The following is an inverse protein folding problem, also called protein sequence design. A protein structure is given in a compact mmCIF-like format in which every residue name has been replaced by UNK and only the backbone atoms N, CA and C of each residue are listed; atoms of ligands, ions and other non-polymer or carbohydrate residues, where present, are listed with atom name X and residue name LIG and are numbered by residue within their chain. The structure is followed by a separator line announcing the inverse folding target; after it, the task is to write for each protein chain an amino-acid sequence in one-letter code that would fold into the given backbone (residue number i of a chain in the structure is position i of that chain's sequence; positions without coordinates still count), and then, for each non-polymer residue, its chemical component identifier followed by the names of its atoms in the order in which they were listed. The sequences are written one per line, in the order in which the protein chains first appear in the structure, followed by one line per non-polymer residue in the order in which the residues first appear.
data_IF_787004101747
#
_entry.id   IF_787004101747
#
_cell.length_a   1.000
_cell.length_b   1.000
_cell.length_c   1.000
_cell.angle_alpha   90.00
_cell.angle_beta   90.00
_cell.angle_gamma   90.00
#
_symmetry.space_group_name_H-M   'P 1'
#
loop_
_entity.id
_entity.type
_entity.pdbx_description
1 polymer ?
#
# COMPACT_ATOMS: atom_id res chain seq x y z
N UNK A 1 15.23 11.85 4.44
CA UNK A 1 16.76 11.48 4.97
C UNK A 1 16.93 10.31 5.16
N UNK A 2 15.87 9.79 5.97
CA UNK A 2 16.16 8.39 7.13
C UNK A 2 15.95 6.92 6.48
N UNK A 3 15.33 7.69 4.92
CA UNK A 3 15.37 6.45 3.56
C UNK A 3 16.41 6.82 2.59
N UNK A 4 17.77 5.91 2.49
CA UNK A 4 18.34 6.50 1.26
C UNK A 4 18.27 5.74 0.27
N UNK A 5 17.83 5.70 -0.10
CA UNK A 5 17.22 5.13 -1.54
C UNK A 5 15.82 6.13 -1.92
N UNK A 6 14.70 5.01 -2.77
CA UNK A 6 13.33 5.56 -2.78
C UNK A 6 12.26 6.13 -1.97
N UNK A 7 11.62 6.70 -1.68
CA UNK A 7 11.21 6.95 -0.39
C UNK A 7 9.48 5.88 -0.77
N UNK A 8 9.21 5.77 -1.91
CA UNK A 8 8.71 4.85 -2.22
C UNK A 8 8.24 3.73 -1.82
N UNK A 9 6.95 2.84 -2.28
CA UNK A 9 6.98 1.55 -1.84
C UNK A 9 6.40 1.04 -3.78
N UNK A 10 7.64 0.23 -4.01
CA UNK A 10 7.85 0.21 -5.87
C UNK A 10 6.73 -0.89 -6.07
N UNK A 11 6.24 -0.58 -7.04
CA UNK A 11 4.83 -1.47 -8.15
C UNK A 11 3.64 -1.19 -7.53
N UNK A 12 3.63 0.11 -6.76
CA UNK A 12 2.22 0.56 -6.11
C UNK A 12 1.66 1.59 -6.99
N UNK A 13 0.67 1.24 -7.54
CA UNK A 13 -0.44 2.40 -8.42
C UNK A 13 -1.41 3.16 -7.65
N UNK A 14 -1.58 4.19 -7.47
CA UNK A 14 -0.52 5.25 -6.89
C UNK A 14 1.12 5.35 -6.34
N UNK A 15 1.85 5.86 -6.77
CA UNK A 15 2.99 5.03 -5.44
C UNK A 15 2.96 5.84 -4.28
N UNK A 16 3.05 4.69 -3.17
CA UNK A 16 2.75 4.89 -1.99
C UNK A 16 3.88 4.98 -0.93
N UNK A 17 3.88 5.94 -0.46
CA UNK A 17 5.63 6.37 0.41
C UNK A 17 5.54 5.61 1.39
N UNK A 18 6.84 5.10 1.46
CA UNK A 18 7.11 4.39 2.62
C UNK A 18 6.43 5.30 3.89
N UNK A 19 6.93 6.02 4.41
CA UNK A 19 6.65 7.41 5.06
C UNK A 19 6.12 8.73 4.53
N UNK A 20 5.36 9.45 5.02
CA UNK A 20 4.43 10.66 4.15
C UNK A 20 5.68 11.76 4.89
N UNK A 21 6.02 12.55 3.29
CA UNK A 21 6.83 14.17 4.02
C UNK A 21 6.14 15.24 4.09
N UNK A 22 4.74 15.40 3.87
CA UNK A 22 4.50 16.22 3.46
C UNK A 22 2.48 16.30 3.96
N UNK A 23 2.13 15.35 3.88
CA UNK A 23 0.56 15.13 4.14
C UNK A 23 0.39 13.55 4.69
N UNK A 24 -1.08 13.46 5.11
CA UNK A 24 -1.02 12.49 5.61
C UNK A 24 -2.26 11.84 4.67
N UNK A 25 -2.35 10.74 3.51
CA UNK A 25 -3.25 10.59 2.67
C UNK A 25 -4.19 10.03 2.67
N UNK A 26 -4.18 8.95 4.24
CA UNK A 26 -5.46 8.42 4.42
C UNK A 26 -5.01 7.75 5.64
N UNK A 27 -6.22 7.48 6.55
CA UNK A 27 -6.15 6.59 7.55
C UNK A 27 -5.53 5.40 7.60
N UNK A 28 -4.51 5.20 8.64
CA UNK A 28 -3.77 4.31 8.54
C UNK A 28 -2.19 4.33 7.71
N UNK A 29 -1.87 5.61 7.40
CA UNK A 29 -0.64 5.85 6.74
C UNK A 29 0.14 5.45 7.44
N UNK A 30 1.42 5.21 7.34
CA UNK A 30 2.92 4.96 8.70
C UNK A 30 3.23 6.33 8.42
N UNK A 31 3.41 6.68 9.41
CA UNK A 31 3.67 8.25 9.85
C UNK A 31 5.44 7.97 10.08
N UNK A 32 5.48 7.35 10.78
CA UNK A 32 7.26 6.80 11.43
C UNK A 32 7.38 5.45 12.00
N UNK A 33 8.52 5.49 12.14
CA UNK A 33 9.02 3.91 12.73
C UNK A 33 9.63 4.49 14.04
N UNK A 34 9.78 3.21 14.75
CA UNK A 34 10.52 3.67 16.38
C UNK A 34 11.52 2.51 16.19
N UNK A 35 13.18 2.57 16.29
CA UNK A 35 13.85 0.97 16.67
C UNK A 35 14.48 1.39 18.53
N UNK A 36 14.54 0.11 18.89
CA UNK A 36 14.56 -0.06 20.37
C UNK A 36 15.29 -1.07 20.49
N UNK A 37 16.07 -1.08 21.54
CA UNK A 37 16.75 -2.46 22.71
C UNK A 37 15.55 -3.41 22.63
N UNK A 38 14.72 -3.01 23.13
CA UNK A 38 13.31 -4.04 22.97
C UNK A 38 12.27 -3.17 22.58
N UNK A 39 10.98 -3.90 22.25
CA UNK A 39 9.70 -3.93 22.28
C UNK A 39 8.79 -2.92 23.42
N UNK A 40 8.92 -3.07 24.37
CA UNK A 40 8.68 -2.17 25.28
C UNK A 40 8.95 -0.93 25.23
N UNK A 41 10.58 -1.11 25.13
CA UNK A 41 11.24 0.75 24.73
C UNK A 41 10.13 1.25 23.65
N UNK A 42 10.25 0.72 22.37
CA UNK A 42 9.67 0.62 21.37
C UNK A 42 8.68 1.37 21.31
N UNK A 43 7.63 0.62 22.32
CA UNK A 43 5.91 1.00 22.22
C UNK A 43 5.92 2.22 23.75
N UNK A 44 6.80 2.46 24.59
CA UNK A 44 6.81 3.96 25.19
C UNK A 44 7.37 4.84 24.37
N UNK A 45 8.32 4.74 23.41
CA UNK A 45 8.78 6.11 22.62
C UNK A 45 7.45 6.30 21.36
N UNK A 46 6.99 5.01 21.37
CA UNK A 46 5.91 5.43 20.13
C UNK A 46 4.64 6.23 21.19
N UNK A 47 4.64 5.70 22.36
CA UNK A 47 3.20 6.72 22.87
C UNK A 47 3.49 8.23 23.27
N UNK A 48 5.24 8.52 23.13
CA UNK A 48 5.37 10.12 23.05
C UNK A 48 5.18 10.93 22.28
N UNK A 49 5.50 10.37 20.93
CA UNK A 49 5.21 10.78 19.82
C UNK A 49 3.96 11.80 19.87
N UNK A 50 4.13 12.94 19.70
CA UNK A 50 2.37 13.81 19.43
C UNK A 50 2.51 14.09 17.49
N UNK A 51 1.08 13.80 17.44
CA UNK A 51 0.96 14.29 16.03
C UNK A 51 0.12 15.34 16.04
N UNK A 52 0.34 16.66 15.22
CA UNK A 52 -0.54 17.34 15.16
C UNK A 52 -0.39 17.50 13.43
N UNK A 53 -1.93 17.87 13.26
CA UNK A 53 -2.49 17.60 11.86
C UNK A 53 -3.81 18.89 11.28
N UNK A 54 -3.00 19.20 10.49
CA UNK A 54 -4.44 20.48 9.86
C UNK A 54 -4.83 19.70 8.68
N UNK A 55 -6.68 19.34 9.34
CA UNK A 55 -7.47 18.64 8.38
C UNK A 55 -7.81 19.30 6.70
N UNK A 56 -7.37 18.38 5.60
CA UNK A 56 -7.62 19.17 4.50
C UNK A 56 -8.71 18.31 4.15
N UNK A 57 -9.13 19.14 2.76
CA UNK A 57 -10.84 18.87 2.09
C UNK A 57 -10.18 17.33 1.44
N UNK A 58 -11.30 16.25 2.07
CA UNK A 58 -11.00 14.90 1.86
C UNK A 58 -12.30 14.22 0.94
N UNK A 59 -12.23 13.50 1.03
CA UNK A 59 -13.53 12.42 -0.08
C UNK A 59 -13.37 11.07 0.11
N UNK A 60 -14.72 10.58 1.18
CA UNK A 60 -14.77 9.21 1.84
C UNK A 60 -15.57 8.39 0.45
N UNK A 61 -16.74 9.33 -0.40
CA UNK A 61 -17.11 8.32 -1.23
C UNK A 61 -16.76 8.53 -2.52
N UNK A 62 -16.64 7.69 -3.51
CA UNK A 62 -16.23 7.40 -4.60
C UNK A 62 -16.77 8.40 -5.48
N UNK A 63 -18.25 8.90 -5.45
CA UNK A 63 -18.93 10.39 -6.14
C UNK A 63 -18.08 11.46 -5.21
N UNK A 64 -17.57 11.91 -4.46
CA UNK A 64 -17.00 13.07 -3.90
C UNK A 64 -15.24 12.85 -4.57
N UNK A 65 -14.50 11.96 -4.66
CA UNK A 65 -13.44 11.36 -4.73
C UNK A 65 -13.24 12.03 -6.51
N UNK A 66 -14.22 11.85 -7.35
CA UNK A 66 -14.56 11.42 -8.32
C UNK A 66 -15.11 13.56 -9.31
N UNK A 67 -14.93 13.81 -8.51
CA UNK A 67 -15.80 15.00 -8.62
C UNK A 67 -14.51 16.31 -9.19
N UNK A 68 -14.83 17.24 -10.23
CA UNK A 68 -13.65 17.49 -11.18
C UNK A 68 -12.81 18.49 -10.21
N UNK A 69 -13.30 19.34 -8.80
CA UNK A 69 -12.68 19.91 -8.09
C UNK A 69 -12.23 19.36 -6.86
N UNK A 70 -12.10 17.85 -6.97
CA UNK A 70 -11.70 16.52 -5.54
C UNK A 70 -10.54 16.98 -5.29
N UNK A 71 -9.60 17.38 -4.04
CA UNK A 71 -8.49 16.93 -4.58
C UNK A 71 -7.27 16.14 -4.44
N UNK A 72 -6.54 15.74 -5.30
CA UNK A 72 -5.64 14.85 -5.71
C UNK A 72 -5.10 13.90 -4.17
N UNK A 73 -5.19 13.02 -4.12
CA UNK A 73 -4.47 12.08 -3.14
C UNK A 73 -2.96 12.43 -3.19
N UNK A 74 -2.70 12.01 -5.01
CA UNK A 74 -1.02 12.01 -4.80
C UNK A 74 -0.77 13.46 -5.77
N UNK A 75 0.10 14.22 -6.27
CA UNK A 75 0.02 15.36 -6.74
C UNK A 75 0.98 14.29 -8.29
N UNK A 76 1.01 13.66 -8.02
CA UNK A 76 1.76 12.82 -9.62
C UNK A 76 1.17 11.48 -10.02
N UNK A 77 0.20 11.51 -9.00
CA UNK A 77 -0.97 11.10 -10.42
C UNK A 77 -2.45 11.22 -10.17
N UNK A 78 -3.11 10.95 -11.63
CA UNK A 78 -4.38 10.95 -11.66
C UNK A 78 -5.15 10.72 -10.27
N UNK A 79 -6.36 11.55 -10.17
CA UNK A 79 -7.28 11.49 -9.50
C UNK A 79 -8.27 9.86 -9.25
N UNK A 80 -8.39 9.38 -11.04
CA UNK A 80 -8.71 8.25 -10.98
C UNK A 80 -7.81 7.52 -12.07
N UNK A 81 -7.64 6.39 -11.81
CA UNK A 81 -6.92 5.77 -12.72
C UNK A 81 -7.51 5.08 -14.13
N UNK A 82 -6.65 5.21 -14.98
CA UNK A 82 -7.25 4.98 -16.38
C UNK A 82 -8.27 3.82 -16.29
N UNK A 83 -9.35 3.67 -17.03
CA UNK A 83 -10.05 2.71 -17.27
C UNK A 83 -9.70 1.53 -17.47
N UNK A 84 -9.67 0.22 -17.29
CA UNK A 84 -9.08 -1.04 -17.81
C UNK A 84 -10.61 -1.55 -18.73
N UNK A 85 -10.15 -1.42 -20.12
CA UNK A 85 -11.76 -2.17 -20.85
C UNK A 85 -11.50 -2.91 -21.61
N UNK A 86 -12.36 -4.10 -21.05
CA UNK A 86 -12.29 -5.68 -21.86
C UNK A 86 -13.59 -5.36 -22.32
N UNK A 87 -13.55 -5.40 -23.49
CA UNK A 87 -14.93 -5.57 -24.68
C UNK A 87 -15.17 -7.00 -25.22
N UNK A 88 -16.37 -7.31 -25.23
CA UNK A 88 -16.74 -8.92 -26.17
C UNK A 88 -18.46 -8.77 -25.92
N UNK A 89 -18.48 -9.12 -27.64
CA UNK A 89 -20.15 -8.88 -28.06
C UNK A 89 -20.65 -7.86 -28.54
N UNK A 90 -21.69 -7.80 -28.29
CA UNK A 90 -22.23 -6.65 -28.55
C UNK A 90 -23.55 -6.47 -27.44
N UNK A 91 -23.55 -5.45 -26.25
CA UNK A 91 -23.80 -5.56 -25.39
C UNK A 91 -25.10 -4.83 -26.04
N UNK A 92 -25.74 -3.82 -26.85
CA UNK A 92 -27.00 -3.43 -26.82
C UNK A 92 -27.84 -4.48 -27.70
N UNK A 93 -27.67 -5.40 -28.32
CA UNK A 93 -28.39 -6.58 -28.85
C UNK A 93 -28.50 -6.97 -27.79
N UNK A 94 -28.04 -7.54 -26.92
CA UNK A 94 -27.64 -8.31 -25.59
C UNK A 94 -28.72 -8.17 -25.03
N UNK A 95 -29.13 -6.24 -24.50
CA UNK A 95 -30.39 -6.00 -24.09
C UNK A 95 -31.49 -5.73 -24.74
N UNK A 96 -31.19 -5.74 -26.13
CA UNK A 96 -32.55 -6.18 -26.66
C UNK A 96 -33.07 -7.49 -26.95
N UNK A 97 -32.40 -8.48 -26.69
CA UNK A 97 -32.90 -10.01 -26.94
C UNK A 97 -33.40 -10.02 -25.38
N UNK A 98 -32.78 -9.71 -24.39
CA UNK A 98 -33.19 -10.13 -22.97
C UNK A 98 -34.67 -9.79 -22.56
N UNK A 99 -35.67 -10.78 -22.17
CA UNK A 99 -36.74 -11.00 -21.90
C UNK A 99 -36.84 -10.04 -20.62
N UNK A 100 -36.02 -10.16 -19.55
CA UNK A 100 -35.90 -9.49 -18.16
C UNK A 100 -34.62 -8.57 -17.71
N UNK A 101 -34.70 -7.30 -17.98
CA UNK A 101 -33.53 -6.51 -17.27
C UNK A 101 -33.59 -6.08 -15.89
N UNK A 102 -32.83 -6.37 -15.37
CA UNK A 102 -32.48 -6.19 -13.43
C UNK A 102 -31.39 -5.12 -13.21
N UNK A 103 -31.53 -3.47 -12.93
CA UNK A 103 -30.82 -3.11 -12.30
C UNK A 103 -30.79 -2.56 -10.86
N UNK A 104 -29.89 -2.31 -9.94
CA UNK A 104 -30.03 -2.20 -8.65
C UNK A 104 -28.44 -1.50 -8.08
N UNK A 105 -28.45 -1.05 -7.48
CA UNK A 105 -27.27 -0.15 -6.50
C UNK A 105 -26.73 -1.23 -5.54
N UNK A 106 -25.62 -1.48 -5.04
CA UNK A 106 -24.82 -2.12 -4.55
C UNK A 106 -23.54 -1.63 -3.84
N UNK A 107 -23.70 -1.41 -2.54
CA UNK A 107 -22.64 -0.21 -1.76
C UNK A 107 -22.19 -1.58 -0.87
N UNK A 108 -20.77 -1.69 -1.13
CA UNK A 108 -19.92 -3.24 0.03
C UNK A 108 -19.00 -2.31 0.50
N UNK A 109 -18.95 -1.64 1.85
CA UNK A 109 -18.06 -0.98 2.50
C UNK A 109 -16.73 -1.68 2.85
N UNK A 110 -15.44 -0.93 3.13
CA UNK A 110 -14.28 -1.61 3.13
C UNK A 110 -13.46 -2.46 4.47
N UNK A 111 -13.66 -3.61 4.24
CA UNK A 111 -13.07 -4.57 5.06
C UNK A 111 -11.43 -5.27 4.78
N UNK A 112 -11.49 -5.18 6.67
CA UNK A 112 -10.06 -6.19 6.53
C UNK A 112 -10.00 -7.28 6.73
N UNK A 113 -9.00 -7.83 5.99
CA UNK A 113 -9.69 -9.64 5.47
C UNK A 113 -8.77 -10.56 6.75
N UNK A 114 -8.86 -9.97 7.85
CA UNK A 114 -7.91 -10.68 9.33
C UNK A 114 -7.32 -11.72 9.10
N UNK A 115 -6.50 -11.98 8.11
CA UNK A 115 -5.33 -12.97 8.11
C UNK A 115 -4.78 -13.46 9.69
N UNK A 116 -4.72 -14.57 9.69
CA UNK A 116 -4.06 -14.74 11.17
C UNK A 116 -2.52 -14.79 11.27
N UNK A 117 -1.96 -14.35 10.41
CA UNK A 117 -0.55 -14.38 10.80
C UNK A 117 -0.54 -12.47 10.67
N UNK A 118 0.08 -12.23 12.12
CA UNK A 118 0.37 -10.40 12.32
C UNK A 118 1.87 -10.47 11.32
N UNK A 119 1.46 -9.32 10.68
CA UNK A 119 2.65 -8.31 9.91
C UNK A 119 4.16 -8.66 11.06
N UNK A 120 5.34 -9.36 10.63
CA UNK A 120 6.01 -8.89 10.88
C UNK A 120 7.49 -9.72 9.65
N UNK A 121 8.55 -9.20 10.77
CA UNK A 121 9.66 -9.25 9.75
C UNK A 121 10.81 -8.95 10.42
N UNK A 122 12.01 -10.46 10.03
CA UNK A 122 13.18 -9.95 10.84
C UNK A 122 14.28 -9.80 10.02
N UNK A 123 15.60 -9.06 10.24
CA UNK A 123 16.41 -8.42 9.12
C UNK A 123 17.50 -8.51 9.87
N UNK A 124 18.57 -9.42 9.27
CA UNK A 124 20.25 -9.18 9.71
C UNK A 124 21.16 -9.10 8.48
N UNK A 125 21.94 -8.21 8.68
CA UNK A 125 23.54 -8.40 7.19
C UNK A 125 24.44 -9.76 8.30
N UNK A 126 24.21 -10.77 6.39
CA UNK A 126 25.06 -11.82 6.70
C UNK A 126 26.56 -11.22 6.00
N UNK A 127 27.81 -11.14 6.09
CA UNK A 127 28.71 -10.54 5.67
C UNK A 127 28.04 -9.00 4.98
N UNK A 128 28.49 -8.71 3.71
CA UNK A 128 27.57 -7.67 2.72
C UNK A 128 26.44 -8.06 1.98
N UNK A 129 25.14 -9.18 2.60
CA UNK A 129 24.26 -9.38 2.23
C UNK A 129 22.98 -8.79 3.07
N UNK A 130 22.05 -8.59 2.73
CA UNK A 130 20.99 -8.36 3.92
C UNK A 130 19.88 -9.48 3.62
N UNK A 131 19.40 -10.00 4.78
CA UNK A 131 19.10 -11.04 4.71
C UNK A 131 17.53 -10.81 5.52
N UNK A 132 16.87 -11.13 4.92
CA UNK A 132 14.96 -10.65 5.48
C UNK A 132 14.15 -12.00 5.27
N UNK A 133 13.54 -12.00 6.54
CA UNK A 133 12.93 -13.06 6.79
C UNK A 133 11.38 -12.29 7.14
N UNK A 134 10.45 -12.78 6.84
CA UNK A 134 9.06 -12.48 5.93
C UNK A 134 8.25 -12.72 5.59
N UNK A 135 6.65 -12.62 6.23
CA UNK A 135 5.68 -13.29 5.22
C UNK A 135 4.93 -12.66 4.52
N UNK A 136 5.49 -12.45 3.01
CA UNK A 136 5.58 -11.77 1.67
C UNK A 136 5.33 -12.46 0.62
N UNK A 137 4.25 -12.30 -0.08
CA UNK A 137 3.80 -12.65 -1.59
C UNK A 137 4.52 -12.04 -2.76
N UNK A 138 5.07 -12.18 -3.43
CA UNK A 138 6.17 -11.78 -4.33
C UNK A 138 7.41 -11.53 -3.33
N UNK A 139 7.82 -12.02 -2.67
CA UNK A 139 9.37 -12.02 -2.01
C UNK A 139 10.60 -11.93 -3.01
N UNK A 140 10.52 -12.87 -3.92
CA UNK A 140 11.60 -13.04 -4.57
C UNK A 140 12.19 -11.94 -5.48
N UNK A 141 11.22 -11.60 -6.38
CA UNK A 141 11.53 -10.63 -7.17
C UNK A 141 11.11 -9.07 -6.74
N UNK A 142 9.81 -8.74 -6.56
CA UNK A 142 9.06 -7.35 -6.26
C UNK A 142 9.43 -7.35 -4.51
N UNK A 143 9.76 -8.21 -3.69
CA UNK A 143 10.01 -7.83 -2.54
C UNK A 143 11.36 -7.67 -2.49
N UNK A 144 12.70 -8.32 -3.20
CA UNK A 144 13.81 -7.72 -3.06
C UNK A 144 14.45 -6.08 -3.88
N UNK A 145 13.81 -6.36 -5.03
CA UNK A 145 14.16 -5.18 -5.55
C UNK A 145 13.41 -3.81 -4.55
N UNK A 146 12.28 -3.91 -4.12
CA UNK A 146 11.65 -3.01 -3.31
C UNK A 146 12.62 -2.36 -1.86
N UNK A 147 12.73 -3.46 -1.59
CA UNK A 147 14.12 -3.41 -0.25
C UNK A 147 15.29 -2.63 -1.08
N UNK A 148 16.02 -3.11 -1.98
CA UNK A 148 17.06 -2.84 -2.35
C UNK A 148 16.64 -0.91 -2.94
N UNK A 149 16.11 -1.33 -3.55
CA UNK A 149 15.51 0.41 -4.19
C UNK A 149 15.60 1.16 -2.57
N UNK A 150 14.96 1.17 -1.94
CA UNK A 150 14.58 2.13 -0.28
C UNK A 150 15.64 2.13 0.29
N UNK A 151 16.72 1.01 0.60
CA UNK A 151 17.74 1.20 0.91
C UNK A 151 18.88 1.71 0.42
N UNK A 152 19.12 1.92 -1.17
CA UNK A 152 20.07 2.21 -2.17
C UNK A 152 21.21 0.89 -1.97
N UNK A 153 20.44 -0.18 -2.11
CA UNK A 153 21.35 -1.89 -2.36
C UNK A 153 21.52 -2.37 -3.68
N UNK A 154 22.10 -2.64 -3.54
CA UNK A 154 21.99 -4.03 -5.25
C UNK A 154 21.40 -4.60 -5.25
N UNK A 155 20.11 -5.29 -5.83
CA UNK A 155 18.95 -5.99 -5.85
C UNK A 155 19.81 -7.91 -5.61
N UNK A 156 20.85 -8.26 -5.83
CA UNK A 156 21.99 -9.05 -5.88
C UNK A 156 22.24 -9.20 -4.25
N UNK A 157 22.48 -7.92 -3.61
CA UNK A 157 22.38 -7.80 -1.84
C UNK A 157 21.79 -8.06 -1.34
N UNK A 158 20.34 -8.04 -1.63
CA UNK A 158 19.77 -8.40 -0.66
C UNK A 158 18.61 -9.87 -0.68
N UNK A 159 18.10 -10.74 0.22
CA UNK A 159 17.44 -11.97 -0.41
C UNK A 159 17.12 -11.69 1.17
N UNK A 160 15.70 -12.21 0.54
CA UNK A 160 14.24 -12.48 1.69
C UNK A 160 13.36 -13.87 1.25
N UNK A 161 13.50 -14.22 2.15
CA UNK A 161 12.90 -15.85 2.37
C UNK A 161 11.33 -15.82 3.06
N UNK A 162 10.50 -16.18 2.78
CA UNK A 162 8.87 -16.67 3.35
C UNK A 162 9.04 -17.90 3.57
N UNK A 163 9.32 -17.84 4.99
CA UNK A 163 8.81 -19.55 5.22
C UNK A 163 7.73 -19.68 5.70
N UNK A 164 6.71 -19.26 6.10
CA UNK A 164 5.33 -19.22 6.16
C UNK A 164 4.26 -18.49 5.45
N UNK A 165 3.22 -18.25 4.81
CA UNK A 165 2.59 -17.03 4.59
C UNK A 165 1.16 -17.29 5.55
N UNK A 166 0.24 -16.66 5.91
CA UNK A 166 -0.52 -16.68 6.99
C UNK A 166 -1.96 -16.19 6.32
N UNK A 167 -1.69 -15.74 5.15
CA UNK A 167 -3.12 -14.98 4.44
C UNK A 167 -2.58 -14.54 3.19
N UNK A 168 -3.16 -14.57 2.26
CA UNK A 168 -2.96 -13.30 0.93
C UNK A 168 -4.06 -13.13 0.11
N UNK A 169 -5.02 -12.71 0.30
CA UNK A 169 -6.47 -12.46 -0.12
C UNK A 169 -6.45 -11.22 -0.81
#
# INVERSE_FOLDING_TARGET
EDIPGTPFLPNCQPQVYVFPTDRIRFKGEALCGVVAMSEAIAEEALALIKVEADPLPHAFEVADASAEDATPMYDHSPRVSAPEEVSCGDIEAGFAEADVVIQHHYTVPAREHAAMEPESALAWMDGDKLIVKTGLYHAFVQGTQSVANNLAMKQEDVRISCPAMGGNF
#
